data_IF_448541097770
#
_entry.id   IF_448541097770
#
_cell.length_a   1.000
_cell.length_b   1.000
_cell.length_c   1.000
_cell.angle_alpha   90.00
_cell.angle_beta   90.00
_cell.angle_gamma   90.00
#
_symmetry.space_group_name_H-M   'P 1'
#
loop_
_entity.id
_entity.type
_entity.pdbx_description
1 polymer ?
#
# COMPACT_ATOMS: atom_id res chain seq x y z
N UNK A 1 -15.97 -2.28 26.47
CA UNK A 1 -15.26 -2.94 25.87
C UNK A 1 -16.47 -2.78 23.76
N UNK A 2 -17.31 -3.18 23.99
CA UNK A 2 -18.42 -3.33 22.27
C UNK A 2 -18.06 -1.90 21.72
N UNK A 3 -18.23 -0.63 21.89
CA UNK A 3 -17.81 0.64 21.58
C UNK A 3 -16.14 0.38 20.97
N UNK A 4 -15.21 -0.22 22.20
CA UNK A 4 -13.51 -0.06 21.48
C UNK A 4 -13.87 -0.83 19.87
N UNK A 5 -14.49 -1.79 20.13
CA UNK A 5 -14.71 -3.09 18.93
C UNK A 5 -15.02 -2.87 18.37
N UNK A 6 -16.45 -1.98 17.91
CA UNK A 6 -17.42 -1.40 16.91
C UNK A 6 -16.34 -0.19 16.27
N UNK A 7 -15.44 0.62 17.26
CA UNK A 7 -14.82 2.18 16.50
C UNK A 7 -13.52 1.36 15.86
N UNK A 8 -12.71 0.35 16.01
CA UNK A 8 -11.88 -0.33 15.35
C UNK A 8 -12.11 -0.69 14.23
N UNK A 9 -13.23 -1.49 13.83
CA UNK A 9 -14.37 -1.82 12.96
C UNK A 9 -14.35 -1.11 11.88
N UNK A 10 -15.08 -0.09 12.76
CA UNK A 10 -15.32 1.36 11.74
C UNK A 10 -14.07 1.94 11.00
N UNK A 11 -12.82 1.74 11.68
CA UNK A 11 -11.54 2.74 11.10
C UNK A 11 -11.29 1.59 10.24
N UNK A 12 -11.45 0.33 10.25
CA UNK A 12 -10.66 -0.69 9.39
C UNK A 12 -11.45 -0.76 7.81
N UNK A 13 -13.17 -0.09 8.14
CA UNK A 13 -13.86 -0.23 6.97
C UNK A 13 -13.76 1.25 6.33
N UNK A 14 -13.34 2.34 7.15
CA UNK A 14 -12.83 3.70 6.30
C UNK A 14 -11.76 3.44 5.50
N UNK A 15 -10.77 2.85 6.20
CA UNK A 15 -9.42 2.86 5.30
C UNK A 15 -9.57 2.31 4.25
N UNK A 16 -10.45 0.54 4.16
CA UNK A 16 -10.67 -0.01 3.14
C UNK A 16 -11.62 0.88 1.90
N UNK A 17 -12.68 1.51 2.36
CA UNK A 17 -13.08 2.10 1.14
C UNK A 17 -11.79 3.01 1.07
N UNK A 18 -11.33 3.97 1.88
CA UNK A 18 -10.17 4.89 1.15
C UNK A 18 -9.55 4.02 0.36
N UNK A 19 -9.20 2.96 0.77
CA UNK A 19 -8.00 2.27 -0.67
C UNK A 19 -8.92 2.05 -1.81
N UNK A 20 -10.28 1.70 -1.85
CA UNK A 20 -10.86 1.46 -2.78
C UNK A 20 -10.91 2.57 -3.95
N UNK A 21 -11.24 3.79 -3.82
CA UNK A 21 -11.42 4.75 -3.97
C UNK A 21 -10.11 5.48 -4.71
N UNK A 22 -8.93 5.71 -3.90
CA UNK A 22 -7.61 5.95 -4.22
C UNK A 22 -6.66 4.56 -4.71
N UNK A 23 -5.89 5.04 -5.74
CA UNK A 23 -5.34 4.18 -6.52
C UNK A 23 -3.73 4.48 -5.35
N UNK A 24 -3.64 2.77 -5.13
CA UNK A 24 -2.22 3.25 -4.29
C UNK A 24 -0.92 3.33 -4.93
N UNK A 25 -0.30 4.43 -3.90
CA UNK A 25 0.83 5.36 -4.89
C UNK A 25 0.07 6.92 -5.32
N UNK A 26 -0.65 7.01 -5.18
CA UNK A 26 -1.46 8.40 -5.70
C UNK A 26 -1.23 9.08 -4.57
N UNK A 27 -1.29 10.81 -4.65
CA UNK A 27 -0.90 11.74 -3.48
C UNK A 27 -1.62 11.45 -2.64
N UNK A 28 -3.12 10.74 -2.52
CA UNK A 28 -3.81 10.96 -1.49
C UNK A 28 -3.39 9.27 -0.62
N UNK A 29 -3.16 8.39 -1.69
CA UNK A 29 -2.56 7.32 -0.43
C UNK A 29 -1.39 7.34 0.35
N UNK A 30 -0.39 8.29 -0.45
CA UNK A 30 0.85 8.47 -0.05
C UNK A 30 0.63 9.78 1.18
N UNK A 31 0.08 10.29 0.90
CA UNK A 31 0.07 11.45 2.01
C UNK A 31 -0.52 11.37 3.21
N UNK A 32 -1.08 9.92 3.41
CA UNK A 32 -1.68 9.50 4.60
C UNK A 32 -0.94 9.63 5.76
N UNK A 33 -0.96 10.21 6.74
CA UNK A 33 -0.30 10.77 7.90
C UNK A 33 0.57 9.36 8.23
N UNK A 34 1.78 9.49 8.91
CA UNK A 34 2.20 7.91 8.96
C UNK A 34 2.55 7.87 10.27
N UNK A 35 1.94 8.35 11.33
CA UNK A 35 1.37 8.32 12.85
C UNK A 35 0.90 7.33 12.80
N UNK A 36 -0.85 7.63 12.05
CA UNK A 36 -2.01 7.08 11.60
C UNK A 36 -2.06 5.53 11.17
N UNK A 37 -0.83 5.22 10.07
CA UNK A 37 -0.11 4.42 9.66
C UNK A 37 0.50 3.22 10.97
N UNK A 38 1.39 3.54 11.80
CA UNK A 38 1.76 3.27 12.27
C UNK A 38 0.91 2.77 13.68
N UNK A 39 0.06 3.65 14.01
CA UNK A 39 -1.11 3.78 15.21
C UNK A 39 -2.02 2.30 14.17
N UNK A 40 -2.35 2.42 13.47
CA UNK A 40 -3.25 1.47 12.58
C UNK A 40 -2.20 -0.46 12.76
N UNK A 41 -1.13 0.05 12.39
CA UNK A 41 -0.54 -1.07 12.60
C UNK A 41 -0.23 -2.29 13.90
N UNK A 42 -0.05 -0.90 14.71
CA UNK A 42 -0.23 -1.44 15.91
C UNK A 42 -1.57 -2.47 16.10
N UNK A 43 -2.73 -1.85 15.77
CA UNK A 43 -3.93 -2.49 15.77
C UNK A 43 -4.06 -4.17 15.27
N UNK A 44 -3.26 -3.96 13.43
CA UNK A 44 -2.64 -4.75 12.91
C UNK A 44 -2.20 -6.56 13.66
N UNK A 45 -1.17 -5.80 14.28
CA UNK A 45 -0.46 -6.72 15.23
C UNK A 45 -1.23 -7.75 16.32
N UNK A 46 -2.02 -6.97 17.01
CA UNK A 46 -3.33 -7.01 18.08
C UNK A 46 -3.97 -8.20 17.60
N UNK A 47 -4.46 -7.48 16.59
CA UNK A 47 -5.73 -8.60 15.77
C UNK A 47 -5.01 -9.96 15.10
N UNK A 48 -3.75 -9.94 14.90
CA UNK A 48 -2.93 -11.55 14.24
C UNK A 48 -2.58 -12.37 15.43
N UNK A 49 -1.76 -11.46 16.42
CA UNK A 49 -1.89 -11.77 17.97
C UNK A 49 -2.93 -12.08 18.63
N UNK A 50 -4.16 -11.86 18.37
CA UNK A 50 -5.53 -12.59 19.18
C UNK A 50 -5.48 -13.92 18.97
N UNK A 51 -5.49 -14.91 20.56
CA UNK A 51 -5.57 -16.25 20.33
C UNK A 51 -6.66 -16.42 19.18
N UNK A 52 -7.10 -17.46 18.65
CA UNK A 52 -8.55 -17.96 17.85
C UNK A 52 -9.38 -18.33 18.75
N UNK A 53 -9.66 -18.65 20.13
CA UNK A 53 -10.80 -18.87 21.50
C UNK A 53 -11.17 -17.41 21.33
N UNK A 54 -10.64 -15.97 21.94
CA UNK A 54 -11.01 -15.03 21.53
C UNK A 54 -11.19 -13.98 20.76
N UNK A 55 -10.79 -14.59 18.95
CA UNK A 55 -12.00 -14.31 17.88
C UNK A 55 -13.41 -14.44 18.09
N UNK A 56 -13.92 -15.63 19.33
CA UNK A 56 -15.60 -15.94 19.51
C UNK A 56 -15.73 -15.07 20.91
N UNK A 57 -14.90 -14.69 21.75
CA UNK A 57 -14.91 -14.05 23.20
C UNK A 57 -14.75 -12.40 23.03
N UNK A 58 -14.18 -12.28 21.72
CA UNK A 58 -14.02 -10.70 21.34
C UNK A 58 -15.43 -10.17 20.70
N UNK A 59 -16.69 -9.94 20.59
CA UNK A 59 -17.47 -9.08 19.62
C UNK A 59 -16.74 -8.31 19.02
N UNK A 60 -15.45 -8.70 18.45
CA UNK A 60 -14.73 -8.56 16.98
C UNK A 60 -15.89 -8.92 15.51
N UNK A 61 -16.19 -7.79 15.04
CA UNK A 61 -16.76 -8.71 13.90
C UNK A 61 -15.72 -9.10 13.27
N UNK A 62 -15.90 -10.49 12.03
CA UNK A 62 -14.83 -10.47 11.03
C UNK A 62 -14.84 -9.25 10.11
N UNK A 63 -13.74 -9.05 10.13
CA UNK A 63 -13.19 -8.20 9.24
C UNK A 63 -12.65 -8.23 8.40
N UNK A 64 -12.92 -8.65 7.21
CA UNK A 64 -12.21 -9.59 6.07
C UNK A 64 -11.51 -8.10 5.64
N UNK A 65 -11.22 -7.06 5.80
CA UNK A 65 -10.64 -5.89 5.22
C UNK A 65 -9.27 -5.92 6.13
N UNK A 66 -9.05 -6.06 7.11
CA UNK A 66 -7.89 -6.01 8.20
C UNK A 66 -7.05 -6.40 7.29
N UNK A 67 -6.79 -7.78 6.48
CA UNK A 67 -5.41 -8.31 5.88
C UNK A 67 -5.11 -7.27 4.65
N UNK A 68 -5.93 -6.54 3.84
CA UNK A 68 -6.08 -5.75 2.44
C UNK A 68 -5.27 -4.36 3.07
N UNK A 69 -6.11 -3.77 4.59
CA UNK A 69 -5.41 -2.41 4.96
C UNK A 69 -4.68 -2.39 5.57
N UNK A 70 -3.61 -3.47 6.60
CA UNK A 70 -2.94 -3.61 7.51
C UNK A 70 -1.77 -3.73 6.13
N UNK A 71 -1.90 -4.64 4.88
CA UNK A 71 -0.50 -4.59 4.28
C UNK A 71 -0.35 -3.46 3.28
N UNK A 72 -1.73 -2.68 3.03
CA UNK A 72 -1.16 -1.39 2.23
C UNK A 72 -0.47 -0.59 3.44
N UNK A 73 -1.24 -0.09 4.59
CA UNK A 73 -0.06 0.28 5.72
C UNK A 73 1.02 0.19 5.91
N UNK A 74 1.01 -1.15 5.96
CA UNK A 74 2.75 -1.70 6.45
C UNK A 74 3.67 -0.74 5.02
N UNK A 75 3.24 -1.52 3.72
CA UNK A 75 3.51 -0.92 2.62
C UNK A 75 4.11 0.61 2.63
N UNK A 76 3.59 1.18 3.13
CA UNK A 76 3.22 3.03 3.33
C UNK A 76 4.83 3.50 4.37
N UNK A 77 4.66 2.36 5.13
CA UNK A 77 5.84 3.05 6.33
C UNK A 77 7.51 2.06 5.75
N UNK A 78 7.63 1.52 4.67
CA UNK A 78 8.45 1.55 3.95
C UNK A 78 9.38 2.20 2.95
N UNK A 79 10.68 1.40 2.77
CA UNK A 79 11.51 2.61 2.19
C UNK A 79 11.33 3.00 1.12
N UNK A 80 10.46 2.09 -0.08
CA UNK A 80 9.54 2.27 -1.10
C UNK A 80 8.94 3.50 -1.37
N UNK A 81 8.19 3.40 -0.08
CA UNK A 81 6.45 4.07 -0.25
C UNK A 81 7.31 6.01 0.01
N UNK A 82 8.35 5.69 0.87
CA UNK A 82 9.28 7.06 1.59
C UNK A 82 9.91 7.48 0.27
N UNK A 83 10.47 6.65 -0.92
CA UNK A 83 10.96 7.03 -1.69
C UNK A 83 9.63 7.60 -3.36
N UNK A 84 8.62 7.08 -3.58
CA UNK A 84 7.95 7.63 -3.97
C UNK A 84 7.03 8.68 -3.33
N UNK A 85 7.22 9.11 -2.21
CA UNK A 85 6.66 10.47 -1.23
C UNK A 85 7.46 11.44 -1.91
N UNK A 86 9.22 11.23 -1.76
CA UNK A 86 10.18 12.19 -2.46
C UNK A 86 10.24 12.98 -3.67
N UNK A 87 9.67 11.73 -4.37
CA UNK A 87 9.22 11.59 -5.95
C UNK A 87 8.05 12.46 -6.31
N UNK A 88 7.31 12.41 -5.46
CA UNK A 88 6.52 13.34 -5.82
C UNK A 88 6.60 14.86 -6.20
N UNK A 89 7.91 15.07 -5.54
CA UNK A 89 8.26 16.68 -5.32
C UNK A 89 9.39 16.86 -5.87
N UNK A 90 9.99 15.76 -6.62
CA UNK A 90 10.86 16.41 -7.73
C UNK A 90 11.03 15.73 -9.43
N UNK A 91 11.90 16.51 -10.00
CA UNK A 91 12.18 16.11 -11.43
C UNK A 91 12.48 14.64 -11.35
N UNK A 92 11.70 13.61 -11.91
CA UNK A 92 12.04 12.47 -12.40
C UNK A 92 12.64 12.38 -13.96
N UNK A 93 13.41 11.60 -13.90
CA UNK A 93 14.63 11.15 -14.92
C UNK A 93 14.19 9.97 -15.81
N UNK A 94 13.94 8.91 -15.00
CA UNK A 94 13.28 7.87 -15.82
C UNK A 94 11.94 7.93 -15.92
N UNK A 95 11.20 7.98 -17.35
CA UNK A 95 9.92 8.10 -18.25
C UNK A 95 8.80 6.92 -17.24
N UNK A 96 9.70 5.25 -17.14
CA UNK A 96 8.89 4.84 -16.55
C UNK A 96 8.58 4.88 -15.27
N UNK A 97 9.69 5.41 -14.31
CA UNK A 97 9.28 5.66 -13.00
C UNK A 97 8.42 7.18 -13.15
N UNK A 98 8.45 7.88 -14.06
CA UNK A 98 7.54 9.03 -13.47
C UNK A 98 6.07 8.72 -14.27
N UNK A 99 6.15 7.68 -15.06
CA UNK A 99 4.78 6.94 -15.30
C UNK A 99 4.14 6.05 -13.62
N UNK A 100 5.53 5.63 -13.24
CA UNK A 100 4.74 4.77 -11.91
C UNK A 100 4.33 5.99 -10.78
N UNK A 101 5.02 6.94 -10.60
CA UNK A 101 5.03 7.89 -9.71
C UNK A 101 3.70 9.06 -10.06
N UNK A 102 3.23 9.02 -11.00
CA UNK A 102 2.60 10.90 -11.45
C UNK A 102 1.13 10.45 -12.57
N UNK A 103 1.17 9.02 -12.90
CA UNK A 103 0.06 8.82 -14.17
C UNK A 103 -0.85 7.86 -13.61
N UNK A 104 -2.03 8.27 -12.94
CA UNK A 104 -3.05 7.61 -12.30
C UNK A 104 -4.39 7.45 -13.37
N UNK A 105 -4.34 7.74 -14.83
CA UNK A 105 -4.93 7.60 -15.69
C UNK A 105 -5.00 6.14 -16.16
N UNK A 106 -6.32 5.82 -16.71
CA UNK A 106 -6.51 4.25 -17.38
C UNK A 106 -5.22 3.81 -18.04
N UNK A 107 -4.87 5.35 -18.93
CA UNK A 107 -3.32 4.43 -19.77
C UNK A 107 -1.81 4.70 -18.93
N UNK A 108 -2.14 5.54 -18.06
CA UNK A 108 -0.90 5.23 -16.85
C UNK A 108 -1.06 4.14 -16.24
N UNK A 109 -2.18 3.47 -15.46
CA UNK A 109 -2.58 2.54 -14.85
C UNK A 109 -2.00 0.97 -15.96
N UNK A 110 -2.62 0.67 -17.27
CA UNK A 110 -2.20 -0.09 -18.33
C UNK A 110 -0.90 0.07 -18.48
N UNK A 111 0.11 1.00 -18.62
CA UNK A 111 1.48 1.16 -18.98
C UNK A 111 2.13 0.75 -17.39
N UNK A 112 1.88 0.93 -16.10
CA UNK A 112 2.49 0.21 -14.87
C UNK A 112 2.45 -1.17 -14.93
N UNK A 113 0.98 -1.44 -15.45
CA UNK A 113 1.05 -3.20 -14.98
C UNK A 113 2.23 -4.07 -16.35
N UNK A 114 2.20 -3.30 -17.74
CA UNK A 114 3.38 -3.48 -18.54
C UNK A 114 4.33 -3.21 -17.69
N UNK A 115 5.06 -2.02 -17.26
CA UNK A 115 6.39 -2.13 -16.69
C UNK A 115 6.26 -3.18 -15.83
N UNK A 116 5.44 -3.28 -15.20
CA UNK A 116 5.27 -4.51 -13.50
C UNK A 116 5.72 -5.86 -14.08
N UNK A 117 5.53 -6.40 -15.32
CA UNK A 117 5.85 -7.23 -16.30
C UNK A 117 7.35 -7.28 -16.75
N UNK A 118 7.69 -6.47 -17.25
CA UNK A 118 9.22 -6.44 -17.72
C UNK A 118 10.22 -5.47 -16.55
N UNK A 119 10.21 -5.98 -15.58
CA UNK A 119 9.88 -5.15 -14.69
C UNK A 119 11.78 -4.97 -14.27
N UNK A 120 12.68 -5.29 -15.15
CA UNK A 120 14.04 -4.51 -15.35
C UNK A 120 14.45 -3.40 -15.58
N UNK A 121 13.74 -2.82 -16.58
CA UNK A 121 13.64 -0.84 -16.73
C UNK A 121 12.98 -0.85 -15.83
N UNK A 122 12.27 -0.80 -15.12
CA UNK A 122 11.62 -0.09 -13.52
C UNK A 122 12.69 -0.49 -12.54
N UNK A 123 13.06 -1.24 -12.34
CA UNK A 123 14.07 -2.02 -11.39
C UNK A 123 15.11 -1.16 -11.14
N UNK A 124 15.94 -1.11 -12.95
CA UNK A 124 17.10 0.32 -12.86
C UNK A 124 16.53 1.29 -12.64
N UNK A 125 15.59 1.74 -12.78
CA UNK A 125 15.18 3.23 -12.39
C UNK A 125 15.16 3.42 -11.36
N UNK A 126 14.41 2.54 -10.27
CA UNK A 126 14.62 2.61 -8.61
C UNK A 126 15.75 2.66 -8.49
N UNK A 127 17.33 1.60 -9.03
CA UNK A 127 18.18 1.78 -8.21
C UNK A 127 18.99 3.48 -8.81
N UNK A 128 18.37 3.77 -9.57
CA UNK A 128 19.39 5.32 -9.76
C UNK A 128 18.49 6.40 -9.38
N UNK A 129 17.64 6.13 -8.93
CA UNK A 129 16.75 7.14 -8.16
C UNK A 129 15.86 7.50 -6.05
N UNK A 130 16.12 5.99 -6.60
CA UNK A 130 15.87 5.27 -4.60
C UNK A 130 17.36 4.94 -4.50
N UNK A 131 17.40 4.56 -2.62
CA UNK A 131 18.06 3.66 -2.03
C UNK A 131 17.69 1.94 -2.62
N UNK A 132 18.72 1.36 -2.04
CA UNK A 132 18.67 0.06 -2.47
C UNK A 132 17.55 -0.43 -1.70
N UNK A 133 17.31 -0.13 -0.45
CA UNK A 133 16.33 -1.00 0.61
C UNK A 133 15.07 -0.71 -0.16
N UNK A 134 14.98 0.60 -1.04
CA UNK A 134 13.41 1.04 -1.81
C UNK A 134 13.30 0.06 -2.58
N UNK A 135 14.62 -0.31 -3.52
CA UNK A 135 14.21 -0.98 -4.80
C UNK A 135 13.97 -2.90 -4.06
N UNK A 136 14.80 -3.10 -2.89
CA UNK A 136 14.50 -4.52 -2.52
C UNK A 136 13.03 -4.57 -2.18
N UNK A 137 12.20 -3.52 -1.28
CA UNK A 137 10.62 -3.54 -1.01
C UNK A 137 10.31 -3.11 -2.34
N UNK A 138 10.57 -2.55 -2.96
CA UNK A 138 9.92 -2.80 -4.15
C UNK A 138 9.47 -4.53 -5.03
N UNK A 139 10.34 -4.98 -5.00
CA UNK A 139 10.44 -6.47 -5.61
C UNK A 139 9.99 -7.02 -4.51
N UNK A 140 10.56 -7.13 -3.46
CA UNK A 140 9.01 -7.87 -2.62
C UNK A 140 7.68 -7.76 -2.14
N UNK A 141 7.34 -6.59 -3.02
CA UNK A 141 5.39 -6.02 -3.12
C UNK A 141 5.54 -6.30 -4.43
N UNK A 142 5.83 -6.85 -5.34
CA UNK A 142 5.50 -6.19 -6.57
C UNK A 142 4.44 -7.50 -6.69
N UNK A 143 3.92 -8.72 -6.57
CA UNK A 143 2.69 -8.95 -6.64
C UNK A 143 1.58 -8.41 -6.19
N UNK A 144 1.61 -7.64 -5.09
CA UNK A 144 0.48 -6.67 -4.24
C UNK A 144 0.32 -5.90 -4.95
N UNK A 145 1.68 -4.78 -5.88
CA UNK A 145 1.00 -3.63 -6.16
C UNK A 145 0.87 -4.04 -7.28
N UNK A 146 0.87 -5.24 -8.20
CA UNK A 146 0.40 -5.75 -9.15
C UNK A 146 -1.52 -5.87 -8.90
N UNK A 147 -2.02 -6.31 -7.78
CA UNK A 147 -3.11 -6.26 -7.22
C UNK A 147 -3.72 -4.97 -7.15
N UNK A 148 -3.12 -4.34 -6.14
CA UNK A 148 -3.31 -2.58 -6.37
C UNK A 148 -3.74 -2.03 -7.44
N UNK A 149 -2.95 -1.91 -8.42
CA UNK A 149 -3.42 -1.17 -9.50
C UNK A 149 -4.01 -2.06 -10.44
N UNK A 150 -5.00 -2.85 -9.62
CA UNK A 150 -5.77 -3.79 -10.45
C UNK A 150 -5.46 -4.65 -11.75
N UNK A 151 -4.09 -5.13 -11.85
CA UNK A 151 -3.49 -5.29 -13.37
C UNK A 151 -4.33 -6.20 -13.62
N UNK A 152 -4.80 -6.79 -14.62
CA UNK A 152 -5.53 -7.64 -15.03
C UNK A 152 -4.77 -8.55 -16.14
N UNK A 153 -4.12 -9.49 -15.89
CA UNK A 153 -3.29 -10.39 -16.30
C UNK A 153 -3.04 -12.29 -16.11
N UNK A 154 -3.70 -12.76 -17.25
CA UNK A 154 -3.20 -14.30 -17.07
C UNK A 154 -1.86 -14.21 -17.13
#
# INVERSE_FOLDING_TARGET
MYKFCTSVETLFLDYATFFEKNVFGSKETLDLDISNAHSTLKTCDRYSNCPSLNKFNCFLPKMPQVGGVCKRMFILTTPYANCLRSLQNQTIQSPELQTLVNDFTEDGIAKKCLDLKERSTLMDAFSQECDEEAGRHFKYFLADLKGYYNCSYN
#
